data_IF_708392641923
#
_entry.id   IF_708392641923
#
_cell.length_a   1.000
_cell.length_b   1.000
_cell.length_c   1.000
_cell.angle_alpha   90.00
_cell.angle_beta   90.00
_cell.angle_gamma   90.00
#
_symmetry.space_group_name_H-M   'P 1'
#
loop_
_entity.id
_entity.type
_entity.pdbx_description
1 polymer ?
#
# COMPACT_ATOMS: atom_id res chain seq x y z
N UNK A 1 -28.29 -22.60 -16.61
CA UNK A 1 -27.18 -22.53 -16.03
C UNK A 1 -26.56 -21.47 -14.90
N UNK A 2 -26.12 -21.64 -13.95
CA UNK A 2 -25.45 -20.74 -13.29
C UNK A 2 -24.58 -20.46 -13.94
N UNK A 3 -23.95 -19.13 -13.89
CA UNK A 3 -23.24 -18.23 -15.16
C UNK A 3 -21.82 -18.27 -14.25
N UNK A 4 -20.56 -19.35 -15.31
CA UNK A 4 -19.25 -19.90 -15.13
C UNK A 4 -18.70 -18.41 -14.95
N UNK A 5 -19.00 -17.53 -15.44
CA UNK A 5 -18.24 -16.06 -15.77
C UNK A 5 -17.50 -15.75 -14.59
N UNK A 6 -18.30 -16.10 -13.24
CA UNK A 6 -17.02 -15.56 -11.75
C UNK A 6 -16.70 -16.79 -10.69
N UNK A 7 -15.76 -16.68 -10.27
CA UNK A 7 -15.83 -17.16 -9.28
C UNK A 7 -16.20 -16.71 -7.67
N UNK A 8 -15.86 -17.00 -6.58
CA UNK A 8 -16.35 -16.79 -4.85
C UNK A 8 -14.58 -17.69 -4.57
N UNK A 9 -14.00 -16.08 -3.90
CA UNK A 9 -13.21 -17.07 -2.62
C UNK A 9 -13.61 -16.20 -1.20
N UNK A 10 -13.86 -17.37 -0.45
CA UNK A 10 -14.16 -17.54 0.84
C UNK A 10 -13.43 -16.62 2.01
N UNK A 11 -13.69 -15.61 2.51
CA UNK A 11 -12.83 -14.76 3.14
C UNK A 11 -13.05 -15.18 4.76
N UNK A 12 -12.92 -15.39 5.65
CA UNK A 12 -12.70 -15.89 7.19
C UNK A 12 -12.40 -15.36 8.04
N UNK A 13 -12.52 -14.78 9.21
CA UNK A 13 -12.14 -14.19 10.29
C UNK A 13 -11.42 -15.12 11.27
N UNK A 14 -9.93 -15.02 11.65
CA UNK A 14 -9.37 -15.48 12.22
C UNK A 14 -9.47 -15.34 13.52
N UNK A 15 -10.21 -14.86 14.12
CA UNK A 15 -10.76 -15.21 15.66
C UNK A 15 -11.51 -16.47 15.69
N UNK A 16 -12.49 -16.58 14.98
CA UNK A 16 -13.68 -17.78 15.10
C UNK A 16 -13.68 -18.45 14.02
N UNK A 17 -13.30 -18.49 13.00
CA UNK A 17 -12.65 -19.63 11.60
C UNK A 17 -14.07 -19.21 10.76
N UNK A 18 -14.87 -18.32 11.38
CA UNK A 18 -16.11 -18.28 10.35
C UNK A 18 -15.88 -17.69 8.98
N UNK A 19 -16.68 -17.68 7.98
CA UNK A 19 -16.46 -16.94 6.94
C UNK A 19 -17.49 -16.14 6.50
N UNK A 20 -16.68 -14.55 6.80
CA UNK A 20 -17.33 -13.49 7.29
C UNK A 20 -17.81 -12.50 5.55
N UNK A 21 -17.63 -13.14 4.21
CA UNK A 21 -17.51 -12.44 3.22
C UNK A 21 -17.42 -13.43 2.21
N UNK A 22 -17.56 -13.29 1.09
CA UNK A 22 -16.75 -14.05 -0.55
C UNK A 22 -16.68 -12.72 -1.40
N UNK A 23 -15.49 -12.93 -1.72
CA UNK A 23 -14.75 -12.24 -3.13
C UNK A 23 -15.48 -13.00 -4.14
N UNK A 24 -15.86 -12.12 -5.04
CA UNK A 24 -16.02 -12.32 -6.59
C UNK A 24 -15.01 -11.94 -7.40
N UNK A 25 -14.10 -12.63 -8.02
CA UNK A 25 -13.60 -12.87 -8.70
C UNK A 25 -13.68 -13.33 -10.56
N UNK A 26 -13.55 -12.82 -11.13
CA UNK A 26 -13.95 -13.09 -13.09
C UNK A 26 -13.18 -14.38 -13.19
N UNK A 27 -13.22 -15.21 -13.66
CA UNK A 27 -12.74 -16.48 -14.39
C UNK A 27 -12.45 -16.43 -15.77
N UNK A 28 -12.70 -15.44 -16.32
CA UNK A 28 -11.92 -15.08 -17.99
C UNK A 28 -11.59 -14.28 -18.57
N UNK A 29 -10.07 -14.61 -18.95
CA UNK A 29 -9.50 -13.49 -19.46
C UNK A 29 -10.17 -12.21 -20.31
N UNK A 30 -11.74 -12.26 -20.51
CA UNK A 30 -12.23 -11.45 -21.33
C UNK A 30 -13.38 -10.59 -20.21
N UNK A 31 -13.01 -10.97 -18.89
CA UNK A 31 -13.35 -9.84 -17.64
C UNK A 31 -12.68 -9.50 -16.91
N UNK A 32 -11.44 -9.60 -17.04
CA UNK A 32 -9.84 -8.63 -16.90
C UNK A 32 -10.03 -7.44 -17.62
N UNK A 33 -11.29 -6.70 -18.68
CA UNK A 33 -10.77 -6.53 -19.84
C UNK A 33 -10.52 -5.09 -19.68
N UNK A 34 -10.75 -4.37 -18.37
CA UNK A 34 -10.24 -3.17 -18.38
C UNK A 34 -8.95 -2.35 -18.52
N UNK A 35 -8.03 -3.79 -18.13
CA UNK A 35 -6.58 -3.49 -18.16
C UNK A 35 -6.16 -4.24 -20.10
N UNK A 36 -7.06 -4.61 -20.77
CA UNK A 36 -7.02 -4.83 -21.68
C UNK A 36 -7.90 -3.57 -23.14
N UNK A 37 -8.70 -3.13 -22.49
CA UNK A 37 -9.08 -1.89 -23.08
C UNK A 37 -8.14 -0.76 -23.00
N UNK A 38 -7.39 -0.68 -21.72
CA UNK A 38 -6.27 0.36 -21.89
C UNK A 38 -5.27 0.26 -22.78
N UNK A 39 -4.45 -1.13 -23.00
CA UNK A 39 -4.04 -1.68 -23.98
C UNK A 39 -4.38 -1.68 -25.82
N UNK A 40 -5.99 -1.57 -25.77
CA UNK A 40 -6.15 -0.57 -27.04
C UNK A 40 -6.66 0.57 -27.05
N UNK A 41 -6.52 1.65 -26.30
CA UNK A 41 -6.25 2.54 -26.30
C UNK A 41 -7.41 3.78 -26.33
N UNK A 42 -8.34 2.73 -24.90
CA UNK A 42 -9.44 3.44 -24.80
C UNK A 42 -9.22 4.18 -23.45
N UNK A 43 -10.30 5.38 -23.48
CA UNK A 43 -10.32 6.42 -22.60
C UNK A 43 -10.36 6.48 -21.36
N UNK A 44 -9.90 6.59 -20.13
CA UNK A 44 -9.74 6.32 -19.05
C UNK A 44 -11.62 6.24 -18.58
N UNK A 45 -12.59 6.78 -18.89
CA UNK A 45 -13.85 7.46 -18.98
C UNK A 45 -14.61 5.57 -19.17
N UNK A 46 -14.27 5.83 -20.36
CA UNK A 46 -14.78 4.33 -21.00
C UNK A 46 -14.54 3.11 -20.28
N UNK A 47 -13.50 2.80 -19.71
CA UNK A 47 -12.56 1.74 -19.00
C UNK A 47 -13.27 1.64 -17.51
N UNK A 48 -13.19 2.68 -17.01
CA UNK A 48 -14.21 2.81 -15.76
C UNK A 48 -15.55 2.53 -15.76
N UNK A 49 -15.82 2.66 -17.09
CA UNK A 49 -17.52 2.14 -17.29
C UNK A 49 -17.56 0.50 -17.48
N UNK A 50 -16.76 0.00 -18.08
CA UNK A 50 -16.54 -1.01 -18.07
C UNK A 50 -16.10 -1.83 -17.13
N UNK A 51 -15.57 -1.08 -16.43
CA UNK A 51 -14.92 -2.08 -15.00
C UNK A 51 -15.69 -1.48 -14.14
N UNK A 52 -16.71 -0.35 -13.91
CA UNK A 52 -18.20 -0.66 -13.01
C UNK A 52 -19.55 -2.07 -13.69
N UNK A 53 -19.44 -2.02 -14.92
CA UNK A 53 -20.25 -3.09 -15.68
C UNK A 53 -19.69 -4.64 -15.56
N UNK A 54 -18.55 -4.82 -15.33
CA UNK A 54 -18.47 -6.43 -14.30
C UNK A 54 -18.31 -6.40 -13.12
N UNK A 55 -18.21 -5.68 -12.33
CA UNK A 55 -18.49 -5.29 -11.00
C UNK A 55 -19.81 -5.60 -10.85
N UNK A 56 -20.84 -4.91 -11.22
CA UNK A 56 -22.47 -5.08 -11.42
C UNK A 56 -23.05 -6.28 -11.73
N UNK A 57 -22.01 -7.11 -12.54
CA UNK A 57 -22.66 -8.38 -13.43
C UNK A 57 -22.12 -9.01 -12.02
N UNK A 58 -21.14 -8.91 -11.26
CA UNK A 58 -20.41 -9.84 -10.41
C UNK A 58 -21.15 -10.02 -9.12
N UNK A 59 -21.66 -8.64 -8.48
CA UNK A 59 -22.77 -8.96 -7.58
C UNK A 59 -23.96 -8.86 -7.65
N UNK A 60 -24.59 -9.11 -8.96
CA UNK A 60 -25.99 -9.88 -9.32
C UNK A 60 -25.45 -11.43 -9.56
N UNK A 61 -24.36 -11.49 -10.20
CA UNK A 61 -24.22 -13.31 -9.80
C UNK A 61 -24.17 -14.03 -8.76
N UNK A 62 -23.63 -13.54 -7.84
CA UNK A 62 -23.37 -13.83 -6.15
C UNK A 62 -24.71 -13.31 -5.66
N UNK A 63 -25.48 -12.82 -5.85
CA UNK A 63 -27.17 -12.07 -5.22
C UNK A 63 -27.84 -13.41 -5.59
N UNK A 64 -27.95 -13.94 -6.77
CA UNK A 64 -29.06 -15.32 -8.07
C UNK A 64 -28.46 -16.47 -7.11
N UNK A 65 -27.33 -16.68 -6.37
CA UNK A 65 -27.36 -18.05 -5.65
C UNK A 65 -27.82 -17.43 -4.34
N UNK A 66 -28.22 -16.45 -3.76
CA UNK A 66 -28.58 -16.52 -2.36
C UNK A 66 -27.76 -16.03 -1.29
N UNK A 67 -26.73 -15.43 -1.66
CA UNK A 67 -25.31 -15.45 -0.76
C UNK A 67 -25.69 -14.68 0.93
N UNK A 68 -26.14 -15.38 1.65
CA UNK A 68 -25.96 -14.85 3.03
C UNK A 68 -25.12 -14.22 3.55
N UNK A 69 -23.50 -14.20 3.12
CA UNK A 69 -22.71 -13.38 3.90
C UNK A 69 -22.33 -12.15 2.56
N UNK A 70 -21.64 -11.23 3.03
CA UNK A 70 -21.20 -10.08 2.20
C UNK A 70 -20.40 -10.67 0.87
N UNK A 71 -21.44 -9.74 0.35
CA UNK A 71 -20.11 -9.98 -1.25
C UNK A 71 -19.40 -9.05 -1.51
N UNK A 72 -18.23 -9.12 -1.75
CA UNK A 72 -16.58 -7.97 -1.78
C UNK A 72 -16.43 -8.49 -3.64
N UNK A 73 -16.17 -6.81 -4.15
CA UNK A 73 -15.95 -6.69 -5.21
C UNK A 73 -15.01 -5.84 -5.44
N UNK A 74 -14.31 -6.43 -6.45
CA UNK A 74 -12.53 -5.32 -6.89
C UNK A 74 -13.65 -4.00 -7.81
N UNK A 75 -12.87 -2.68 -7.35
CA UNK A 75 -13.28 -1.99 -8.92
C UNK A 75 -11.63 -0.94 -8.59
N UNK A 76 -11.58 -0.08 -9.86
CA UNK A 76 -10.50 0.26 -9.45
C UNK A 76 -10.68 2.05 -9.34
N UNK A 77 -9.86 2.76 -8.79
CA UNK A 77 -10.01 4.41 -8.18
C UNK A 77 -10.62 4.70 -9.10
N UNK A 78 -10.18 4.79 -10.79
CA UNK A 78 -10.61 5.22 -12.04
C UNK A 78 -11.85 5.08 -11.80
N UNK A 79 -12.43 3.95 -11.73
CA UNK A 79 -13.77 3.39 -11.69
C UNK A 79 -14.64 4.15 -10.80
N UNK A 80 -14.36 4.84 -9.10
CA UNK A 80 -14.62 5.41 -8.07
C UNK A 80 -14.88 6.87 -8.77
N UNK A 81 -13.75 7.14 -9.48
CA UNK A 81 -13.68 8.86 -9.97
C UNK A 81 -14.72 8.82 -11.16
N UNK A 82 -14.82 7.96 -12.37
CA UNK A 82 -15.42 8.36 -13.35
C UNK A 82 -16.79 7.73 -13.69
N UNK A 83 -17.16 6.48 -12.54
CA UNK A 83 -18.22 5.68 -13.27
C UNK A 83 -19.63 5.08 -11.74
N UNK A 84 -18.58 5.95 -10.33
CA UNK A 84 -19.62 5.63 -9.42
C UNK A 84 -20.79 5.53 -9.47
N UNK A 85 -21.90 6.63 -10.20
CA UNK A 85 -22.79 6.62 -10.72
C UNK A 85 -23.67 5.11 -10.95
N UNK A 86 -22.52 4.41 -11.63
CA UNK A 86 -23.21 2.96 -12.30
C UNK A 86 -23.01 1.82 -11.22
N UNK A 87 -22.11 2.24 -9.82
CA UNK A 87 -22.25 1.31 -9.09
C UNK A 87 -23.13 1.42 -7.84
N UNK A 88 -24.05 2.21 -7.93
CA UNK A 88 -25.55 2.41 -7.60
C UNK A 88 -26.51 1.27 -7.52
N UNK A 89 -26.26 0.54 -8.74
CA UNK A 89 -27.48 -0.63 -9.25
C UNK A 89 -27.06 -2.00 -8.25
N UNK A 90 -25.85 -2.00 -7.92
CA UNK A 90 -24.99 -2.76 -7.19
C UNK A 90 -26.42 -2.81 -5.29
N UNK A 91 -26.61 -1.88 -5.27
CA UNK A 91 -27.50 -1.31 -4.15
C UNK A 91 -28.68 -1.65 -4.36
N UNK A 92 -29.35 -3.10 -4.12
CA UNK A 92 -30.47 -3.21 -4.19
C UNK A 92 -31.70 -2.90 -3.47
N UNK A 93 -32.85 -2.90 -3.92
CA UNK A 93 -34.18 -2.82 -2.75
C UNK A 93 -34.05 -3.13 -1.72
N UNK A 94 -34.87 -2.72 -0.55
CA UNK A 94 -35.06 -2.42 1.15
C UNK A 94 -34.78 -4.26 1.54
N UNK A 95 -34.61 -5.26 0.69
CA UNK A 95 -34.65 -6.77 0.45
C UNK A 95 -33.36 -7.36 0.62
N UNK A 96 -32.47 -6.65 0.01
CA UNK A 96 -30.87 -6.81 0.08
C UNK A 96 -30.52 -7.13 1.52
N UNK A 97 -30.12 -8.14 2.35
CA UNK A 97 -29.62 -8.13 3.17
C UNK A 97 -28.51 -7.46 3.83
N UNK A 98 -27.59 -7.70 3.09
CA UNK A 98 -25.87 -7.07 3.38
C UNK A 98 -25.75 -6.14 2.01
N UNK A 99 -24.84 -4.91 2.51
CA UNK A 99 -24.11 -3.76 1.59
C UNK A 99 -23.19 -4.60 1.27
N UNK A 100 -22.69 -4.49 -0.37
CA UNK A 100 -21.48 -5.12 -0.72
C UNK A 100 -20.26 -4.56 -0.59
N UNK A 101 -19.17 -5.05 -0.31
CA UNK A 101 -17.82 -4.42 0.04
C UNK A 101 -17.48 -3.90 -1.56
N UNK A 102 -17.08 -2.49 -1.53
CA UNK A 102 -16.15 -2.19 -2.56
C UNK A 102 -14.86 -2.47 -1.85
N UNK A 103 -14.13 -3.49 -2.96
CA UNK A 103 -12.57 -3.16 -2.26
C UNK A 103 -11.57 -2.34 -4.16
N UNK A 104 -11.62 -1.30 -3.28
CA UNK A 104 -10.70 -0.24 -4.44
C UNK A 104 -9.17 -0.25 -4.80
N UNK A 105 -8.96 -0.67 -5.70
CA UNK A 105 -7.72 -1.07 -6.43
C UNK A 105 -6.76 0.47 -6.78
N UNK A 106 -5.67 0.14 -6.93
CA UNK A 106 -4.88 0.70 -7.64
C UNK A 106 -5.64 1.53 -9.29
N UNK A 107 -5.69 2.67 -9.60
CA UNK A 107 -6.16 2.86 -11.11
C UNK A 107 -5.64 2.38 -12.24
N UNK A 108 -6.59 2.22 -13.29
CA UNK A 108 -6.01 1.40 -14.46
C UNK A 108 -5.57 1.98 -15.49
N UNK A 109 -5.83 3.51 -15.63
CA UNK A 109 -5.85 4.24 -16.78
C UNK A 109 -5.12 5.39 -16.37
N UNK A 110 -5.38 6.08 -15.71
CA UNK A 110 -5.12 7.69 -14.94
C UNK A 110 -5.00 7.72 -13.55
N UNK A 111 -3.96 8.82 -13.05
CA UNK A 111 -3.86 8.80 -11.70
C UNK A 111 -5.02 9.18 -11.09
N UNK A 112 -4.99 8.57 -9.88
CA UNK A 112 -6.47 9.01 -8.97
C UNK A 112 -5.61 9.48 -7.85
N UNK A 113 -5.32 10.78 -7.62
CA UNK A 113 -5.21 11.96 -6.33
C UNK A 113 -6.28 11.41 -5.22
N UNK A 114 -5.65 11.08 -4.11
CA UNK A 114 -6.45 11.25 -2.92
C UNK A 114 -7.44 12.63 -2.57
N UNK A 115 -7.42 13.61 -3.28
CA UNK A 115 -7.71 14.74 -3.21
C UNK A 115 -9.39 14.47 -3.88
N UNK A 116 -8.85 13.45 -4.68
CA UNK A 116 -10.45 13.59 -5.30
C UNK A 116 -11.02 12.36 -5.25
N UNK A 117 -10.42 11.94 -4.80
CA UNK A 117 -10.57 10.14 -4.31
C UNK A 117 -11.35 10.11 -2.87
N UNK A 118 -10.69 10.70 -1.88
CA UNK A 118 -10.98 10.59 -0.57
C UNK A 118 -13.34 10.96 -0.55
N UNK A 119 -13.25 12.05 -1.03
CA UNK A 119 -14.54 12.58 -1.41
C UNK A 119 -15.42 11.83 -1.59
N UNK A 120 -15.28 10.93 -3.10
CA UNK A 120 -16.06 10.16 -3.63
C UNK A 120 -16.40 8.63 -3.32
N UNK A 121 -15.21 8.00 -2.37
CA UNK A 121 -15.34 7.11 -1.60
C UNK A 121 -16.60 7.34 -0.38
N UNK A 122 -16.06 8.56 0.43
CA UNK A 122 -17.00 9.38 1.25
C UNK A 122 -18.92 9.40 1.04
N UNK A 123 -18.86 9.82 -0.68
CA UNK A 123 -20.09 9.71 -0.97
C UNK A 123 -20.46 8.26 -1.03
N UNK A 124 -19.73 7.01 -1.86
CA UNK A 124 -20.27 5.64 -2.36
C UNK A 124 -20.50 5.30 -0.77
N UNK A 125 -19.85 5.58 0.19
CA UNK A 125 -19.92 4.97 1.82
C UNK A 125 -21.65 5.69 2.05
N UNK A 126 -21.89 7.08 1.44
CA UNK A 126 -23.52 7.56 1.97
C UNK A 126 -24.27 6.94 1.29
N UNK A 127 -24.09 6.27 0.17
CA UNK A 127 -25.41 5.39 -0.53
C UNK A 127 -25.21 3.71 0.28
N UNK A 128 -24.06 3.70 1.27
CA UNK A 128 -24.67 2.27 1.81
C UNK A 128 -23.44 1.54 1.82
N UNK A 129 -22.19 2.02 0.45
CA UNK A 129 -21.20 0.21 0.36
C UNK A 129 -20.28 0.76 1.82
N UNK A 130 -20.15 -0.13 1.92
CA UNK A 130 -18.45 -0.70 2.63
C UNK A 130 -17.29 -0.75 1.54
N UNK A 131 -16.21 -0.01 2.36
CA UNK A 131 -14.90 0.47 1.44
C UNK A 131 -14.00 -0.16 2.20
N UNK A 132 -13.41 -1.31 1.40
CA UNK A 132 -12.10 -1.84 1.08
C UNK A 132 -10.84 -0.86 0.38
N UNK A 133 -9.62 -1.14 0.92
CA UNK A 133 -8.76 -0.51 0.13
C UNK A 133 -7.57 -1.61 0.10
N UNK A 134 -7.35 -2.03 -1.31
CA UNK A 134 -6.91 -3.58 -2.05
C UNK A 134 -5.27 -2.58 -1.83
N UNK A 135 -4.05 -3.16 -1.95
CA UNK A 135 -2.84 -2.72 -1.89
C UNK A 135 -2.60 -1.32 -1.02
N UNK A 136 -3.05 -1.33 0.34
CA UNK A 136 -2.43 -0.10 0.68
C UNK A 136 -0.93 -0.49 1.70
N UNK A 137 -0.24 0.25 0.93
CA UNK A 137 1.45 -0.15 0.60
C UNK A 137 1.82 -0.13 -0.27
N UNK A 138 1.35 -0.51 -1.46
CA UNK A 138 1.60 -0.62 -2.84
C UNK A 138 0.97 0.81 -4.01
N UNK A 139 -0.72 1.18 -4.03
CA UNK A 139 -0.94 1.94 -4.70
C UNK A 139 -1.58 3.50 -3.58
N UNK A 140 -1.99 2.65 -2.17
CA UNK A 140 -2.36 4.08 -1.36
C UNK A 140 -1.72 4.15 0.05
N UNK A 141 -1.14 4.86 0.00
CA UNK A 141 -0.56 5.54 1.24
C UNK A 141 -1.05 5.76 2.46
N UNK A 142 -0.47 5.51 3.69
CA UNK A 142 -1.11 5.59 5.06
C UNK A 142 -2.18 6.73 4.95
N UNK A 143 -1.92 8.22 4.43
CA UNK A 143 -2.84 9.16 4.19
C UNK A 143 -3.94 8.73 3.86
N UNK A 144 -4.01 8.28 2.68
CA UNK A 144 -5.32 7.59 2.24
C UNK A 144 -6.05 6.49 2.73
N UNK A 145 -5.11 5.30 3.43
CA UNK A 145 -5.71 4.75 5.11
C UNK A 145 -6.06 5.69 5.81
N UNK A 146 -5.70 6.41 6.29
CA UNK A 146 -5.94 7.33 7.65
C UNK A 146 -7.28 8.14 7.31
N UNK A 147 -7.56 8.93 5.82
CA UNK A 147 -8.29 9.61 5.32
C UNK A 147 -10.00 8.88 5.28
N UNK A 148 -9.37 7.73 4.61
CA UNK A 148 -11.03 6.82 4.29
C UNK A 148 -11.46 6.00 5.35
N UNK A 149 -10.68 5.82 6.81
CA UNK A 149 -10.60 4.66 7.66
C UNK A 149 -11.16 3.24 7.14
N UNK A 150 -10.87 2.77 6.04
CA UNK A 150 -11.63 1.81 5.23
C UNK A 150 -12.35 0.53 6.17
N UNK A 151 -13.23 -0.14 5.84
CA UNK A 151 -14.19 -0.94 6.60
C UNK A 151 -13.18 -2.34 6.52
N UNK A 152 -12.04 -2.15 5.74
CA UNK A 152 -10.84 -3.47 5.29
C UNK A 152 -9.87 -2.64 4.36
N UNK A 153 -8.60 -3.22 4.85
CA UNK A 153 -7.14 -3.05 3.94
C UNK A 153 -6.85 -4.37 3.94
N UNK A 154 -6.15 -5.20 2.12
CA UNK A 154 -6.08 -5.84 1.70
C UNK A 154 -4.41 -5.89 1.61
N UNK A 155 -4.21 -7.04 1.92
CA UNK A 155 -2.62 -7.36 2.03
C UNK A 155 -2.36 -8.32 0.72
N UNK A 156 -1.31 -7.65 -0.12
CA UNK A 156 -1.59 -8.98 -1.33
C UNK A 156 -0.37 -9.90 -1.03
N UNK A 157 -0.52 -11.38 -1.99
CA UNK A 157 -0.08 -12.36 -1.64
C UNK A 157 1.70 -12.48 -1.77
N UNK A 158 2.23 -11.79 -2.61
CA UNK A 158 3.53 -11.63 -2.11
C UNK A 158 4.25 -10.88 -1.01
N UNK A 159 3.36 -9.51 0.04
CA UNK A 159 3.48 -9.16 1.17
C UNK A 159 3.43 -10.21 1.89
N UNK A 160 2.06 -10.94 1.76
CA UNK A 160 1.31 -12.28 3.16
C UNK A 160 2.92 -12.79 2.54
N UNK A 161 3.54 -13.74 2.15
CA UNK A 161 4.44 -14.71 1.59
C UNK A 161 5.75 -14.22 2.14
N UNK A 162 6.21 -13.27 2.17
CA UNK A 162 7.36 -12.70 2.75
C UNK A 162 7.04 -12.01 4.54
N UNK A 163 5.78 -12.04 4.87
CA UNK A 163 5.56 -11.93 6.47
C UNK A 163 6.52 -12.50 7.22
N UNK A 164 7.62 -13.60 7.16
CA UNK A 164 8.42 -14.23 8.02
C UNK A 164 9.79 -13.64 7.56
N UNK A 165 9.44 -12.78 6.52
CA UNK A 165 10.93 -12.34 5.90
C UNK A 165 11.73 -10.94 7.08
N UNK A 166 12.49 -10.70 6.97
CA UNK A 166 13.13 -9.53 8.00
C UNK A 166 12.90 -8.17 7.20
N UNK A 167 13.23 -8.23 5.52
CA UNK A 167 12.42 -6.94 5.32
C UNK A 167 10.94 -7.05 4.57
N UNK A 168 10.24 -7.75 3.90
CA UNK A 168 9.11 -8.08 4.07
C UNK A 168 8.17 -8.19 5.16
N UNK A 169 8.21 -8.69 6.16
CA UNK A 169 7.61 -8.56 7.38
C UNK A 169 7.95 -7.17 7.75
N UNK A 170 8.32 -6.33 8.33
CA UNK A 170 8.99 -5.45 8.54
C UNK A 170 7.46 -4.27 7.76
N UNK A 171 7.60 -4.21 6.26
CA UNK A 171 6.73 -3.80 5.64
C UNK A 171 5.46 -4.13 5.84
N UNK A 172 5.14 -4.99 6.42
CA UNK A 172 3.59 -6.03 6.64
C UNK A 172 3.42 -5.33 8.19
N UNK A 173 4.25 -5.69 8.88
CA UNK A 173 3.91 -4.55 9.98
C UNK A 173 3.85 -3.06 10.17
N UNK A 174 4.15 -2.74 9.19
CA UNK A 174 4.06 -1.20 9.24
C UNK A 174 2.57 -0.77 8.56
N UNK A 175 2.43 -1.68 8.14
CA UNK A 175 0.73 -1.19 7.12
C UNK A 175 -0.31 -1.52 8.53
N UNK A 176 -0.11 -3.03 9.03
CA UNK A 176 -0.72 -3.44 10.20
C UNK A 176 -0.92 -2.14 11.27
N UNK A 177 0.18 -1.84 11.90
CA UNK A 177 0.42 -0.51 12.59
C UNK A 177 -0.61 0.58 12.26
N UNK A 178 -0.03 1.10 11.15
CA UNK A 178 -1.09 2.20 10.09
C UNK A 178 -2.99 1.86 10.57
N UNK A 179 -2.91 0.58 9.61
CA UNK A 179 -4.14 0.30 10.08
C UNK A 179 -5.10 0.16 10.84
N UNK A 180 -4.73 -0.47 12.07
CA UNK A 180 -4.58 -0.33 13.52
C UNK A 180 -5.02 0.87 14.21
N UNK A 181 -3.64 1.95 14.01
CA UNK A 181 -4.08 3.42 14.63
C UNK A 181 -5.30 3.99 14.21
N UNK A 182 -5.66 3.55 13.07
CA UNK A 182 -7.02 4.31 12.20
C UNK A 182 -8.76 3.54 12.57
N UNK A 183 -8.17 2.34 12.93
CA UNK A 183 -9.07 1.35 13.46
C UNK A 183 -9.68 0.56 12.26
N UNK A 184 -8.94 0.63 11.00
CA UNK A 184 -8.84 -0.35 9.98
C UNK A 184 -8.66 -1.60 10.13
N UNK A 185 -9.48 -3.00 9.96
CA UNK A 185 -8.74 -4.35 10.22
C UNK A 185 -8.01 -4.71 8.67
N UNK A 186 -7.19 -5.52 8.81
CA UNK A 186 -6.43 -6.28 7.99
C UNK A 186 -6.71 -7.39 7.06
N UNK A 187 -6.68 -7.57 6.08
CA UNK A 187 -7.17 -8.83 5.67
C UNK A 187 -6.29 -9.42 4.74
N UNK A 188 -5.51 -10.60 5.11
CA UNK A 188 -4.64 -11.18 4.59
C UNK A 188 -4.91 -11.54 3.18
N UNK A 189 -4.43 -12.16 1.64
CA UNK A 189 -4.75 -12.67 0.48
C UNK A 189 -3.96 -14.15 0.14
N UNK A 190 -4.55 -14.82 -0.57
CA UNK A 190 -3.48 -15.87 -0.92
C UNK A 190 -2.74 -16.47 0.15
N UNK A 191 -3.13 -16.65 1.17
CA UNK A 191 -2.99 -17.67 2.24
C UNK A 191 -2.58 -18.92 1.84
N UNK A 192 -1.05 -19.75 1.57
CA UNK A 192 -1.02 -20.87 0.80
C UNK A 192 -0.64 -22.34 2.19
N UNK A 193 -0.11 -21.61 3.49
CA UNK A 193 0.80 -22.59 4.52
C UNK A 193 0.15 -22.00 5.99
N UNK A 194 0.39 -23.47 6.46
CA UNK A 194 -0.12 -23.04 8.17
C UNK A 194 1.07 -21.85 9.14
N UNK A 195 2.31 -21.99 8.59
CA UNK A 195 3.58 -21.02 8.86
C UNK A 195 3.25 -19.78 8.69
N UNK A 196 2.74 -19.48 7.59
CA UNK A 196 2.00 -17.95 7.29
C UNK A 196 1.24 -17.83 7.77
N UNK A 197 0.14 -18.47 8.07
CA UNK A 197 -1.32 -18.11 8.44
C UNK A 197 -1.10 -17.21 10.09
N UNK A 198 0.03 -18.53 10.82
CA UNK A 198 0.22 -18.40 11.95
C UNK A 198 1.15 -16.74 12.06
N UNK A 199 1.90 -16.45 11.59
CA UNK A 199 2.69 -15.02 11.14
C UNK A 199 2.22 -14.11 11.00
N UNK A 200 0.95 -14.33 9.98
CA UNK A 200 -0.09 -13.15 9.79
C UNK A 200 -0.62 -13.26 11.10
N UNK A 201 -1.74 -14.10 11.71
CA UNK A 201 -2.36 -13.90 12.97
C UNK A 201 -1.61 -13.35 13.80
N UNK A 202 -0.24 -13.77 14.43
CA UNK A 202 0.89 -13.39 15.16
C UNK A 202 0.88 -11.35 15.06
N UNK A 203 0.57 -10.93 14.05
CA UNK A 203 1.18 -9.44 13.88
C UNK A 203 -0.44 -8.79 13.84
N UNK A 204 -1.11 -9.40 14.14
CA UNK A 204 -2.68 -9.14 14.47
C UNK A 204 -3.69 -8.95 12.76
N UNK A 205 -2.98 -9.62 12.07
CA UNK A 205 -4.28 -9.84 10.68
C UNK A 205 -5.63 -10.58 11.31
N UNK A 206 -6.82 -9.98 10.93
CA UNK A 206 -7.93 -9.91 11.49
C UNK A 206 -9.08 -11.34 10.30
N UNK A 207 -8.49 -11.18 9.14
CA UNK A 207 -9.07 -11.99 8.30
C UNK A 207 -8.40 -12.32 7.19
N UNK A 208 -8.07 -13.50 6.50
CA UNK A 208 -7.53 -13.94 5.53
C UNK A 208 -8.61 -14.88 4.42
N UNK A 209 -8.25 -14.74 3.11
CA UNK A 209 -8.49 -15.96 2.02
C UNK A 209 -7.39 -16.55 1.23
N UNK A 210 -7.41 -17.67 0.94
CA UNK A 210 -6.28 -18.17 -0.56
C UNK A 210 -6.53 -19.72 -0.16
N UNK A 211 -5.71 -20.23 -0.64
CA UNK A 211 -5.62 -21.77 -1.52
C UNK A 211 -5.79 -22.91 -0.08
N UNK A 212 -5.29 -22.56 1.41
CA UNK A 212 -5.16 -23.20 2.70
C UNK A 212 -6.52 -22.77 3.31
N UNK A 213 -7.25 -22.11 2.71
CA UNK A 213 -8.80 -21.47 3.44
C UNK A 213 -9.78 -21.91 2.35
N UNK A 214 -10.21 -22.61 1.64
CA UNK A 214 -11.13 -23.31 0.61
C UNK A 214 -10.78 -22.46 -0.49
N UNK A 215 -9.53 -21.79 -0.95
CA UNK A 215 -9.39 -21.44 -2.26
C UNK A 215 -10.64 -20.89 -3.00
N UNK A 216 -10.54 -21.21 -4.56
CA UNK A 216 -11.66 -20.71 -5.07
C UNK A 216 -12.71 -21.56 -5.45
N UNK A 217 -14.00 -21.08 -5.79
CA UNK A 217 -15.75 -21.90 -5.69
C UNK A 217 -16.23 -21.32 -6.71
N UNK A 218 -17.16 -22.28 -6.88
CA UNK A 218 -18.04 -22.60 -8.71
C UNK A 218 -19.29 -21.59 -7.59
N UNK A 219 -19.62 -21.36 -6.33
CA UNK A 219 -20.87 -20.94 -5.85
C UNK A 219 -20.11 -20.06 -4.39
N UNK A 220 -21.24 -18.90 -4.43
CA UNK A 220 -20.64 -17.84 -3.46
C UNK A 220 -20.73 -18.83 -1.96
N UNK A 221 -20.42 -19.89 -1.75
CA UNK A 221 -20.40 -20.78 -0.16
C UNK A 221 -18.39 -20.80 0.28
N UNK A 222 -18.51 -21.13 1.79
CA UNK A 222 -17.44 -21.51 2.24
C UNK A 222 -17.34 -23.22 2.28
N UNK A 223 -16.35 -23.66 2.12
CA UNK A 223 -16.43 -25.30 2.35
C UNK A 223 -16.36 -25.71 3.94
N UNK A 224 -17.70 -26.41 4.21
CA UNK A 224 -18.05 -26.19 5.84
C UNK A 224 -16.68 -27.47 6.12
N UNK A 225 -15.86 -28.36 6.00
CA UNK A 225 -14.60 -28.94 6.16
C UNK A 225 -13.59 -27.62 6.44
N UNK A 226 -13.22 -26.72 5.99
CA UNK A 226 -12.52 -25.51 5.95
C UNK A 226 -12.56 -24.97 7.41
N UNK A 227 -13.59 -24.20 7.76
CA UNK A 227 -13.83 -23.94 9.28
C UNK A 227 -13.29 -24.73 10.32
N UNK A 228 -13.71 -26.17 10.35
CA UNK A 228 -13.19 -27.21 11.25
C UNK A 228 -11.55 -27.42 11.40
N UNK A 229 -11.38 -27.26 9.92
CA UNK A 229 -9.33 -27.54 10.02
C UNK A 229 -8.70 -26.20 10.62
N UNK A 230 -9.31 -24.77 10.16
CA UNK A 230 -9.08 -23.09 10.54
C UNK A 230 -9.43 -23.47 11.83
N UNK A 231 -10.23 -23.93 12.78
CA UNK A 231 -10.11 -23.51 13.95
C UNK A 231 -9.49 -24.42 15.01
N UNK A 232 -8.77 -26.32 14.31
CA UNK A 232 -7.83 -26.52 14.67
C UNK A 232 -6.44 -26.26 14.80
N UNK A 233 -5.95 -25.32 13.09
CA UNK A 233 -4.80 -24.47 13.19
C UNK A 233 -5.21 -23.07 14.36
N UNK A 234 -6.08 -22.86 14.31
CA UNK A 234 -6.03 -21.51 15.28
C UNK A 234 -6.11 -21.58 16.70
N UNK A 235 -6.40 -22.68 17.02
CA UNK A 235 -5.96 -23.31 18.32
C UNK A 235 -4.90 -23.79 18.96
N UNK A 236 -4.04 -24.23 18.19
CA UNK A 236 -2.29 -24.48 18.15
C UNK A 236 -1.69 -23.22 17.75
N UNK A 237 -2.41 -21.99 17.81
CA UNK A 237 -1.00 -20.94 17.41
C UNK A 237 -1.02 -20.17 18.44
N UNK A 238 -0.16 -19.13 18.90
CA UNK A 238 -0.11 -18.20 19.66
C UNK A 238 -0.87 -17.23 19.90
N UNK A 239 -1.88 -16.89 21.02
CA UNK A 239 -2.92 -15.70 20.88
C UNK A 239 -1.73 -14.70 20.69
N UNK A 240 -2.25 -13.81 20.12
CA UNK A 240 -1.34 -12.52 20.02
C UNK A 240 -1.44 -11.75 21.00
N UNK A 241 -0.85 -11.21 21.13
CA UNK A 241 -0.02 -10.93 22.36
C UNK A 241 -0.89 -9.21 22.55
N UNK A 242 -1.61 -8.83 23.83
CA UNK A 242 -2.43 -8.17 24.18
C UNK A 242 -1.41 -7.21 24.04
N UNK A 243 -1.57 -6.67 22.66
CA UNK A 243 -0.56 -5.05 22.88
C UNK A 243 -0.83 -4.46 23.53
N UNK A 244 -0.90 -3.79 24.39
CA UNK A 244 -0.96 -2.45 25.47
C UNK A 244 -0.57 -1.29 24.12
N UNK A 245 -1.48 -0.70 24.06
CA UNK A 245 -1.35 0.29 23.61
C UNK A 245 -1.19 1.17 24.49
N UNK A 246 0.31 1.73 23.91
CA UNK A 246 1.05 2.81 24.62
C UNK A 246 0.28 3.88 25.01
N UNK A 247 -0.73 3.83 26.10
CA UNK A 247 -1.27 5.47 25.95
C UNK A 247 -0.11 6.42 25.81
N UNK A 248 -0.65 7.29 24.84
CA UNK A 248 0.15 8.83 24.47
C UNK A 248 -0.19 9.32 25.80
N UNK A 249 0.88 9.76 26.92
CA UNK A 249 0.66 10.28 27.78
C UNK A 249 0.64 11.83 27.58
N UNK A 250 -0.77 12.44 27.69
CA UNK A 250 -0.82 13.90 27.41
C UNK A 250 0.70 14.54 28.73
N UNK A 251 1.27 14.89 27.46
CA UNK A 251 2.55 16.47 27.97
C UNK A 251 2.23 16.89 29.28
N UNK A 252 2.76 16.79 30.39
CA UNK A 252 2.90 17.66 31.34
C UNK A 252 3.58 18.24 31.36
N UNK A 253 3.49 19.71 31.39
CA UNK A 253 4.76 21.03 31.45
C UNK A 253 5.96 21.06 32.38
N UNK A 254 6.69 21.00 31.39
CA UNK A 254 8.02 21.65 32.64
C UNK A 254 7.72 21.83 34.03
N UNK A 255 8.90 21.52 34.71
CA UNK A 255 9.10 22.37 35.60
C UNK A 255 11.35 21.87 35.67
N UNK A 256 11.92 23.33 36.16
CA UNK A 256 13.52 23.14 36.40
C UNK A 256 14.22 21.87 36.71
N UNK A 257 15.40 22.63 37.51
CA UNK A 257 16.42 21.30 37.10
C UNK A 257 16.89 21.24 38.51
N UNK A 258 17.46 19.75 38.96
CA UNK A 258 18.11 19.52 40.34
C UNK A 258 18.34 17.84 40.24
N UNK A 259 19.93 17.54 40.33
CA UNK A 259 20.48 16.24 40.36
C UNK A 259 20.18 15.00 41.74
N UNK A 260 21.13 14.34 41.85
CA UNK A 260 21.37 13.45 40.87
C UNK A 260 20.92 11.74 40.84
N UNK A 261 21.40 10.32 39.82
CA UNK A 261 20.87 9.14 39.64
C UNK A 261 21.21 8.68 40.79
N UNK A 262 20.62 6.84 41.29
CA UNK A 262 21.47 6.34 42.00
C UNK A 262 21.11 4.93 40.75
N UNK A 263 22.74 4.78 40.35
CA UNK A 263 23.21 3.09 40.11
C UNK A 263 22.31 2.14 40.25
N UNK A 264 21.92 1.28 40.05
CA UNK A 264 22.08 -0.42 40.21
C UNK A 264 21.88 -0.94 38.85
N UNK A 265 22.67 -1.65 38.11
CA UNK A 265 23.13 -3.30 38.70
C UNK A 265 22.47 -4.04 37.98
N UNK A 266 22.73 -4.64 36.46
CA UNK A 266 22.78 -5.40 35.89
C UNK A 266 23.43 -6.21 35.31
N UNK A 267 23.73 -6.94 34.97
CA UNK A 267 24.97 -8.29 34.38
C UNK A 267 25.23 -8.17 33.17
N UNK A 268 26.16 -8.15 32.27
CA UNK A 268 25.89 -8.13 30.73
C UNK A 268 25.67 -9.35 30.04
N UNK A 269 24.53 -9.40 29.81
CA UNK A 269 24.12 -10.42 28.87
C UNK A 269 25.08 -10.83 27.45
N UNK A 270 25.53 -12.34 27.06
CA UNK A 270 26.37 -12.10 25.82
C UNK A 270 25.62 -11.86 24.87
N UNK A 271 26.64 -10.65 24.03
CA UNK A 271 26.25 -10.27 22.68
C UNK A 271 26.43 -11.33 21.83
N UNK A 272 25.31 -11.20 21.31
CA UNK A 272 25.09 -11.92 19.83
C UNK A 272 25.52 -11.51 19.05
N UNK A 273 26.41 -12.29 17.82
CA UNK A 273 27.18 -12.14 16.85
C UNK A 273 26.52 -11.38 16.11
N UNK A 274 27.60 -10.50 15.35
CA UNK A 274 26.37 -9.66 14.60
C UNK A 274 25.75 -10.43 13.30
N UNK A 275 24.54 -10.87 12.95
CA UNK A 275 24.18 -11.40 11.88
C UNK A 275 24.62 -10.39 10.62
N UNK A 276 25.64 -11.02 9.38
CA UNK A 276 26.21 -9.92 8.68
C UNK A 276 24.90 -10.19 7.27
N UNK A 277 23.84 -9.48 7.19
CA UNK A 277 23.00 -9.09 6.16
C UNK A 277 23.39 -9.51 5.14
N UNK A 278 23.21 -10.37 3.99
CA UNK A 278 23.87 -9.99 2.85
C UNK A 278 23.89 -8.81 1.92
N UNK A 279 24.59 -8.09 1.50
CA UNK A 279 24.37 -7.04 0.81
C UNK A 279 23.43 -7.05 -0.01
N UNK A 280 22.32 -6.91 -0.25
CA UNK A 280 21.46 -6.47 -1.18
C UNK A 280 22.08 -5.46 -2.46
N UNK A 281 21.73 -5.17 -3.57
CA UNK A 281 22.02 -4.51 -4.86
C UNK A 281 22.01 -2.96 -4.02
N UNK A 282 23.12 -1.99 -3.98
CA UNK A 282 22.92 -0.55 -3.50
C UNK A 282 21.79 0.58 -4.45
N UNK A 283 21.70 1.16 -3.52
CA UNK A 283 20.78 2.39 -4.36
C UNK A 283 21.30 3.47 -5.55
N UNK A 284 22.64 3.62 -5.57
CA UNK A 284 23.57 3.92 -6.46
C UNK A 284 22.68 3.56 -8.31
N UNK A 285 22.14 2.08 -8.27
CA UNK A 285 22.01 1.39 -9.36
C UNK A 285 20.09 2.03 -9.75
N UNK A 286 19.36 2.49 -8.63
CA UNK A 286 18.04 2.91 -9.00
C UNK A 286 18.14 4.64 -9.17
N UNK A 287 19.63 5.42 -8.51
CA UNK A 287 19.04 6.74 -8.48
C UNK A 287 18.50 7.15 -10.15
N UNK A 288 18.36 8.17 -10.49
CA UNK A 288 18.01 9.26 -11.36
C UNK A 288 18.89 10.85 -11.14
N UNK A 289 18.69 11.50 -12.03
CA UNK A 289 18.99 12.88 -11.86
C UNK A 289 18.36 13.26 -11.30
N UNK A 290 19.18 14.10 -9.85
CA UNK A 290 18.25 15.12 -9.22
C UNK A 290 18.23 16.94 -9.94
N UNK A 291 16.47 16.99 -9.59
CA UNK A 291 16.68 18.39 -10.07
C UNK A 291 17.73 19.60 -8.93
N UNK A 292 18.44 20.28 -9.08
CA UNK A 292 18.65 21.13 -8.38
C UNK A 292 19.22 22.49 -8.09
N UNK A 293 18.85 23.03 -7.41
CA UNK A 293 19.31 24.75 -7.15
C UNK A 293 19.94 24.87 -6.39
N UNK A 294 20.85 26.31 -6.55
CA UNK A 294 21.81 26.88 -5.21
C UNK A 294 20.81 27.20 -4.11
N UNK A 295 21.73 26.93 -3.00
CA UNK A 295 20.78 27.11 -1.66
C UNK A 295 20.47 28.79 -1.41
N UNK A 296 21.14 29.79 -2.26
CA UNK A 296 20.72 31.16 -2.21
C UNK A 296 19.33 30.80 -3.76
N UNK A 297 18.83 29.95 -4.00
CA UNK A 297 17.94 30.48 -5.19
C UNK A 297 16.54 30.64 -4.04
N UNK A 298 15.54 31.56 -4.91
CA UNK A 298 14.47 32.06 -4.32
C UNK A 298 13.34 31.55 -4.80
N UNK A 299 11.75 31.23 -3.84
CA UNK A 299 11.01 30.53 -4.24
C UNK A 299 10.28 30.51 -5.75
N UNK A 300 10.22 31.63 -6.58
CA UNK A 300 10.22 31.44 -7.84
C UNK A 300 10.56 30.60 -8.64
N UNK A 301 12.11 30.78 -8.90
CA UNK A 301 12.91 29.75 -9.17
C UNK A 301 12.44 28.63 -8.88
N UNK A 302 12.53 28.43 -7.78
CA UNK A 302 12.09 26.84 -7.47
C UNK A 302 10.54 26.27 -8.41
N UNK A 303 9.78 27.41 -8.35
CA UNK A 303 8.27 26.96 -8.73
C UNK A 303 8.58 27.05 -10.38
N UNK A 304 9.77 27.35 -11.18
CA UNK A 304 9.62 27.33 -12.39
C UNK A 304 10.60 26.04 -12.45
N UNK A 305 11.78 25.63 -11.74
CA UNK A 305 12.18 24.34 -11.80
C UNK A 305 11.19 22.91 -12.34
N UNK A 306 10.59 23.52 -10.86
CA UNK A 306 9.42 22.26 -10.69
C UNK A 306 8.30 22.17 -11.90
N UNK A 307 8.28 23.44 -12.56
CA UNK A 307 7.04 23.89 -13.97
C UNK A 307 7.68 22.69 -15.14
N UNK A 308 8.82 22.87 -15.09
CA UNK A 308 9.77 22.45 -16.21
C UNK A 308 9.80 21.31 -16.41
N UNK A 309 9.84 20.30 -15.14
CA UNK A 309 10.47 19.41 -14.93
C UNK A 309 9.01 18.09 -14.53
N UNK A 310 7.82 18.41 -14.67
CA UNK A 310 6.70 17.43 -14.34
C UNK A 310 6.90 16.53 -13.35
N UNK A 311 7.80 15.49 -14.24
CA UNK A 311 8.05 14.06 -13.42
C UNK A 311 8.67 13.98 -12.24
N UNK A 312 9.32 15.12 -11.76
CA UNK A 312 10.20 15.36 -10.89
C UNK A 312 9.37 15.43 -9.29
N UNK A 313 9.67 14.94 -8.38
CA UNK A 313 8.85 14.96 -6.83
C UNK A 313 9.31 15.90 -6.12
N UNK A 314 10.91 16.34 -6.69
CA UNK A 314 11.42 17.29 -5.68
C UNK A 314 12.51 18.30 -6.13
N UNK A 315 12.70 18.95 -5.82
CA UNK A 315 14.19 19.96 -5.88
C UNK A 315 15.00 19.70 -4.54
N UNK A 316 16.30 19.51 -4.87
CA UNK A 316 17.32 18.99 -4.02
C UNK A 316 18.29 20.39 -4.14
N UNK A 317 18.16 21.47 -2.33
CA UNK A 317 18.92 22.84 -2.59
C UNK A 317 20.23 22.17 -2.24
N UNK A 318 21.31 22.81 -3.27
CA UNK A 318 22.77 22.16 -2.78
C UNK A 318 23.60 23.51 -2.64
N UNK A 319 24.91 23.25 -1.80
CA UNK A 319 26.00 25.00 -1.31
C UNK A 319 26.75 24.76 -2.92
N UNK A 320 27.73 24.99 -2.48
CA UNK A 320 28.77 25.90 -3.60
C UNK A 320 29.49 24.56 -3.94
N UNK A 321 29.62 23.63 -2.98
CA UNK A 321 30.44 22.14 -3.28
C UNK A 321 29.36 21.20 -3.46
N UNK A 322 28.16 21.24 -4.02
CA UNK A 322 27.08 20.86 -4.45
C UNK A 322 26.58 19.55 -3.88
N UNK A 323 26.87 19.96 -2.14
CA UNK A 323 26.29 19.55 -1.25
C UNK A 323 24.63 19.47 -0.29
N UNK A 324 24.20 18.54 -0.58
CA UNK A 324 22.66 18.67 -0.29
C UNK A 324 22.26 19.32 1.22
N UNK A 325 21.67 21.02 0.85
CA UNK A 325 21.33 21.95 2.50
C UNK A 325 20.00 22.09 2.26
N UNK A 326 19.23 21.19 1.82
CA UNK A 326 17.76 21.13 1.81
C UNK A 326 17.11 20.32 0.55
N UNK A 327 15.84 19.86 0.99
CA UNK A 327 15.19 19.47 -0.22
C UNK A 327 13.37 19.95 -0.45
N UNK A 328 12.74 20.46 -1.33
CA UNK A 328 11.47 20.94 -1.77
C UNK A 328 10.88 20.19 -2.37
N UNK A 329 9.62 19.40 -1.82
CA UNK A 329 9.00 19.02 -2.05
C UNK A 329 7.85 19.53 -2.91
N UNK A 330 7.73 18.64 -4.38
CA UNK A 330 6.80 19.74 -5.14
C UNK A 330 5.39 20.21 -4.66
N UNK A 331 5.29 19.19 -4.23
CA UNK A 331 3.01 19.24 -3.87
C UNK A 331 3.40 20.20 -2.73
N UNK A 332 3.96 19.95 -1.47
CA UNK A 332 4.18 21.14 -0.58
C UNK A 332 4.63 22.40 -1.04
N UNK A 333 5.66 22.53 -2.05
CA UNK A 333 5.79 23.98 -2.60
C UNK A 333 4.97 24.56 -3.31
N UNK A 334 4.19 24.08 -4.34
CA UNK A 334 3.03 24.30 -5.11
C UNK A 334 2.21 24.83 -4.51
N UNK A 335 1.36 24.40 -3.58
CA UNK A 335 0.66 24.55 -2.69
C UNK A 335 0.39 25.37 -1.67
N UNK A 336 2.07 25.77 -0.95
CA UNK A 336 2.39 26.81 -0.46
C UNK A 336 2.33 28.29 -1.14
N UNK A 337 3.04 28.16 -2.43
CA UNK A 337 2.38 29.11 -3.33
C UNK A 337 1.41 29.32 -3.76
N UNK A 338 0.46 28.49 -3.96
CA UNK A 338 -0.85 28.53 -5.40
C UNK A 338 -1.89 28.93 -3.97
N UNK A 339 -1.80 29.28 -2.51
CA UNK A 339 -2.41 29.81 -1.51
C UNK A 339 -2.96 31.61 -2.06
N UNK A 340 -3.76 32.10 -1.67
CA UNK A 340 -4.40 33.73 -1.86
C UNK A 340 -3.68 34.86 -2.05
N UNK A 341 -2.75 34.15 -1.37
CA UNK A 341 -1.59 35.35 -1.40
C UNK A 341 -0.13 34.15 -1.48
N UNK A 342 0.16 33.40 -1.69
CA UNK A 342 1.51 32.48 -1.54
C UNK A 342 2.21 32.66 -2.63
N UNK A 343 1.72 33.62 -3.96
CA UNK A 343 2.99 33.56 -4.67
C UNK A 343 3.91 35.11 -4.06
N UNK A 344 2.66 36.17 -3.73
CA UNK A 344 3.49 37.25 -3.16
C UNK A 344 4.25 37.13 -2.12
N UNK A 345 3.76 36.34 -1.36
CA UNK A 345 4.49 36.02 0.02
C UNK A 345 5.72 35.57 0.04
N UNK A 346 5.93 34.12 -1.04
CA UNK A 346 7.07 33.59 -1.20
C UNK A 346 8.16 33.37 -1.96
N UNK A 347 7.45 34.12 -3.13
CA UNK A 347 8.03 34.32 -4.73
C UNK A 347 9.84 34.46 -4.48
N UNK A 348 9.89 36.00 -4.00
CA UNK A 348 11.08 36.03 -4.25
C UNK A 348 12.04 35.76 -2.21
N UNK A 349 11.45 35.32 -1.86
CA UNK A 349 11.76 35.13 -0.18
C UNK A 349 13.04 33.47 -0.83
N UNK A 350 14.09 33.33 -0.18
CA UNK A 350 15.20 32.37 -0.40
C UNK A 350 13.87 30.73 -0.13
N UNK A 351 14.31 29.77 -1.16
CA UNK A 351 13.66 28.84 -1.46
C UNK A 351 14.32 28.01 0.19
N UNK A 352 14.76 28.15 0.64
CA UNK A 352 15.41 27.31 1.62
C UNK A 352 14.54 27.44 3.06
N UNK A 353 13.37 28.54 3.16
CA UNK A 353 12.51 28.48 4.08
C UNK A 353 11.57 27.46 3.85
N UNK A 354 11.18 27.03 2.56
CA UNK A 354 9.95 26.40 2.23
C UNK A 354 10.71 25.08 2.06
N UNK A 355 11.68 24.70 2.41
CA UNK A 355 12.55 23.25 2.35
C UNK A 355 12.88 22.18 3.49
N UNK A 356 12.81 21.60 3.51
CA UNK A 356 12.80 20.29 4.53
C UNK A 356 14.44 19.80 4.41
N UNK A 357 14.84 18.76 5.73
CA UNK A 357 16.11 18.78 5.54
C UNK A 357 16.33 17.75 4.53
N UNK A 358 16.84 17.66 3.80
CA UNK A 358 17.58 16.27 2.75
C UNK A 358 17.48 15.31 3.72
N UNK A 359 16.65 14.25 2.99
CA UNK A 359 17.15 12.66 3.76
C UNK A 359 17.99 12.27 3.01
N UNK A 360 19.41 11.91 3.22
CA UNK A 360 20.62 11.63 2.39
C UNK A 360 20.72 10.27 2.73
N UNK A 361 21.49 9.73 1.67
CA UNK A 361 21.79 7.81 1.74
C UNK A 361 23.00 7.97 0.90
N UNK A 362 24.20 7.05 1.54
CA UNK A 362 25.21 6.73 0.40
C UNK A 362 25.08 5.84 -0.62
N UNK A 363 25.73 6.18 -1.52
CA UNK A 363 25.61 5.62 -2.99
C UNK A 363 25.70 3.97 -3.08
N UNK A 364 26.45 3.77 -1.97
CA UNK A 364 26.55 2.35 -1.79
C UNK A 364 25.82 1.74 -0.30
N UNK A 365 24.86 2.51 0.11
CA UNK A 365 23.76 1.91 0.79
C UNK A 365 22.81 0.51 0.29
N UNK A 366 22.93 -0.44 1.01
CA UNK A 366 22.04 -1.55 0.44
C UNK A 366 20.77 -1.01 0.59
N UNK A 367 19.63 -1.48 -0.59
CA UNK A 367 18.46 -0.90 -0.47
C UNK A 367 17.39 -1.17 0.77
N UNK A 368 17.80 -2.16 1.24
CA UNK A 368 16.63 -2.12 2.42
C UNK A 368 17.11 -1.17 3.69
N UNK A 369 18.37 -0.72 4.06
CA UNK A 369 18.72 0.80 4.96
C UNK A 369 18.40 1.87 4.19
N UNK A 370 18.31 1.75 2.60
CA UNK A 370 17.20 3.13 2.39
C UNK A 370 16.05 3.22 2.68
N UNK A 371 15.60 2.41 2.29
CA UNK A 371 14.08 1.84 2.61
C UNK A 371 13.78 2.33 4.65
N UNK A 372 15.01 1.97 5.38
CA UNK A 372 14.93 2.60 6.71
C UNK A 372 15.02 3.64 6.90
N UNK A 373 15.67 4.44 6.14
CA UNK A 373 15.90 5.67 6.10
C UNK A 373 14.71 6.00 5.67
N UNK A 374 14.11 6.23 4.51
CA UNK A 374 12.91 6.96 3.69
C UNK A 374 11.71 6.45 4.86
N UNK A 375 11.46 5.28 5.28
CA UNK A 375 10.39 5.48 6.06
C UNK A 375 10.62 6.42 7.82
N UNK A 376 11.55 6.08 8.08
CA UNK A 376 12.14 7.07 9.81
C UNK A 376 11.38 8.37 9.91
N UNK A 377 11.56 9.05 10.88
CA UNK A 377 10.79 9.98 11.35
C UNK A 377 9.22 10.66 11.36
N UNK A 378 9.58 11.82 10.94
CA UNK A 378 8.04 12.23 10.27
C UNK A 378 7.07 11.96 9.01
N UNK A 379 6.19 11.05 9.91
CA UNK A 379 5.13 10.39 8.83
C UNK A 379 4.98 11.35 7.21
N UNK A 380 4.75 12.45 7.60
CA UNK A 380 4.38 13.67 6.19
C UNK A 380 5.08 13.28 5.20
N UNK A 381 6.67 13.08 6.01
CA UNK A 381 7.73 13.05 5.05
C UNK A 381 8.13 11.95 4.30
N UNK A 382 7.56 10.57 5.30
CA UNK A 382 7.97 9.21 4.70
C UNK A 382 7.63 9.07 3.04
N UNK A 383 7.23 9.58 2.02
CA UNK A 383 7.72 9.87 0.67
C UNK A 383 8.48 10.75 0.27
N UNK A 384 9.44 11.19 0.87
CA UNK A 384 10.16 12.50 0.05
C UNK A 384 11.29 11.44 -0.65
N UNK A 385 11.76 12.04 -1.66
CA UNK A 385 12.91 11.36 -2.54
C UNK A 385 14.37 11.14 -1.25
N UNK A 386 14.75 10.13 -1.28
CA UNK A 386 16.25 9.80 -1.15
C UNK A 386 17.06 10.60 -2.07
N UNK A 387 17.83 11.48 -1.47
CA UNK A 387 19.17 12.16 -2.01
C UNK A 387 20.09 11.42 -1.54
N UNK A 388 20.98 10.92 -3.02
CA UNK A 388 21.80 10.24 -3.78
C UNK A 388 23.35 10.97 -3.23
N UNK A 389 24.13 10.99 -2.03
CA UNK A 389 25.32 11.02 -1.43
C UNK A 389 26.66 10.27 -1.69
N UNK A 390 27.55 11.15 -2.54
CA UNK A 390 29.24 10.27 -2.71
C UNK A 390 29.75 10.63 -1.33
N UNK A 391 30.99 9.21 -1.24
CA UNK A 391 31.82 9.58 -0.11
C UNK A 391 32.90 11.23 0.21
N UNK A 392 32.37 11.29 -0.25
CA UNK A 392 32.67 13.57 -0.55
C UNK A 392 31.42 14.40 0.10
N UNK A 393 30.16 14.05 -0.03
CA UNK A 393 28.99 14.25 0.84
C UNK A 393 28.50 15.28 -0.65
N UNK A 394 28.92 14.80 -1.80
CA UNK A 394 28.20 15.75 -3.41
C UNK A 394 27.48 14.91 -3.57
N UNK A 395 25.91 15.68 -4.05
CA UNK A 395 24.55 15.03 -4.36
C UNK A 395 25.11 14.33 -5.63
N UNK A 396 24.72 13.19 -5.90
CA UNK A 396 24.31 12.42 -7.41
C UNK A 396 23.55 12.25 -7.94
N UNK A 397 22.16 12.41 -6.90
CA UNK A 397 20.84 12.13 -7.53
C UNK A 397 19.77 12.06 -6.79
N UNK A 398 18.64 11.30 -7.33
CA UNK A 398 17.47 10.79 -5.85
C UNK A 398 17.07 10.06 -6.29
N UNK A 399 16.51 9.08 -5.07
CA UNK A 399 16.26 7.51 -5.43
C UNK A 399 14.48 8.35 -5.13
N UNK A 400 13.60 7.80 -5.73
CA UNK A 400 12.17 7.94 -5.43
C UNK A 400 12.16 7.39 -4.88
N UNK A 401 11.07 7.16 -3.59
CA UNK A 401 10.84 6.39 -2.53
C UNK A 401 9.49 5.96 -2.99
N UNK A 402 8.94 5.96 -4.46
CA UNK A 402 8.29 4.63 -5.04
C UNK A 402 9.15 3.74 -5.92
N UNK A 403 10.52 3.93 -6.03
CA UNK A 403 11.17 2.79 -6.61
C UNK A 403 11.85 2.10 -6.08
N UNK A 404 12.27 2.95 -4.47
CA UNK A 404 12.49 2.05 -3.40
C UNK A 404 11.61 0.61 -3.12
N UNK A 405 10.14 1.38 -3.20
CA UNK A 405 9.45 0.32 -2.76
C UNK A 405 9.01 -0.70 -4.12
N UNK A 406 9.06 -0.57 -5.46
CA UNK A 406 8.95 -0.89 -6.59
C UNK A 406 9.86 -2.25 -6.28
N UNK A 407 11.31 -1.61 -6.22
CA UNK A 407 12.58 -2.36 -6.16
C UNK A 407 12.00 -3.78 -4.84
N UNK A 408 11.49 -3.29 -3.81
CA UNK A 408 11.64 -4.35 -2.40
C UNK A 408 10.49 -4.97 -2.68
N UNK A 409 9.41 -4.66 -3.52
CA UNK A 409 8.35 -5.45 -3.58
C UNK A 409 8.79 -6.69 -4.64
N UNK A 410 9.27 -5.92 -5.83
CA UNK A 410 9.58 -6.97 -7.01
C UNK A 410 11.10 -6.92 -7.18
N UNK A 411 11.50 -8.12 -6.46
CA UNK A 411 13.15 -8.03 -7.16
C UNK A 411 13.53 -8.39 -8.55
N UNK A 412 14.60 -7.75 -8.83
CA UNK A 412 14.59 -7.93 -9.99
C UNK A 412 14.62 -9.76 -10.93
N UNK A 413 13.44 -9.66 -11.57
CA UNK A 413 13.41 -10.83 -12.72
C UNK A 413 14.80 -11.79 -12.88
N UNK A 414 14.19 -13.20 -12.00
CA UNK A 414 15.85 -13.78 -12.36
C UNK A 414 16.35 -13.98 -14.03
N UNK A 415 16.99 -13.36 -14.08
CA UNK A 415 17.83 -13.09 -15.87
C UNK A 415 18.20 -14.41 -16.36
N UNK A 416 17.20 -15.03 -16.66
CA UNK A 416 17.55 -16.80 -17.35
C UNK A 416 17.03 -17.56 -16.18
N UNK A 417 15.92 -17.81 -16.54
CA UNK A 417 15.56 -19.47 -16.88
C UNK A 417 14.78 -19.19 -18.01
N UNK A 418 15.15 -20.11 -19.35
CA UNK A 418 14.94 -19.95 -20.65
C UNK A 418 13.56 -21.10 -20.21
N UNK A 419 12.48 -21.08 -21.24
CA UNK A 419 11.43 -21.64 -20.81
C UNK A 419 11.55 -23.11 -20.97
N UNK A 420 11.09 -24.02 -20.08
CA UNK A 420 11.01 -25.65 -20.33
C UNK A 420 10.55 -26.18 -21.08
N UNK A 421 10.91 -27.16 -22.51
CA UNK A 421 9.46 -27.32 -23.19
C UNK A 421 8.52 -28.46 -22.83
N UNK A 422 7.52 -27.80 -22.94
CA UNK A 422 6.12 -28.76 -22.72
C UNK A 422 6.33 -30.38 -23.66
N UNK A 423 6.49 -31.37 -22.86
CA UNK A 423 6.42 -32.48 -23.88
C UNK A 423 5.26 -32.21 -24.76
N UNK A 424 5.51 -32.38 -26.23
CA UNK A 424 4.08 -32.65 -26.86
C UNK A 424 3.30 -34.01 -26.85
N UNK A 425 2.27 -33.93 -26.42
CA UNK A 425 1.98 -35.32 -26.06
C UNK A 425 1.77 -36.12 -27.72
N UNK A 426 2.55 -37.18 -27.57
CA UNK A 426 1.81 -38.35 -29.12
C UNK A 426 0.60 -38.39 -29.68
N UNK A 427 0.29 -37.69 -30.85
CA UNK A 427 -0.41 -38.23 -31.02
C UNK A 427 -0.56 -39.64 -32.13
N UNK A 428 -0.92 -40.78 -31.40
CA UNK A 428 -0.56 -42.28 -31.61
C UNK A 428 -2.00 -42.37 -32.73
N UNK A 429 -2.20 -42.10 -33.92
CA UNK A 429 -3.06 -43.35 -34.71
C UNK A 429 -3.53 -44.34 -34.35
#
# INVERSE_FOLDING_TARGET
>A
MPDQRFAYVPVHDLRSGRCTGVEVVPRLHHDTVAVAARDRGWDARRIAELDAGTAVSAVASARSWGAAVPVQVDVAADTVLHARGRLRAMLGGSSDPVAPLLEVGPPIAAAAPAEHLVPALAELRRWGFRIGLDGAGRAFGPEVVAAVRPDVVKLEPDLCDGVLDTGTGAAVRAVVEVSRAVGAPVAATGVRDAARLTGLFAIGIAFAQGPLLGGTRAAPEADPATRAELLGLLSAMPQPAAHRTAAVRPVPGRPGPGHPAPERGGTPEPAATPVTVPAGPPVRGLAVPAVTLPDDAVGDTAREALRARPDSAGIVLVDRAHRPVGYLDRSRVLLQLAGRFGHALWAEKPAAELADPPRTVDERTPLHRAMEIGLSGDPARGYDDLVVVAPDGTCRGVVPVAELWRRAILPPAASGRRPVPVPQAARTA
#
